data_IF_777401318054
#
_entry.id   IF_777401318054
#
_cell.length_a   1.000
_cell.length_b   1.000
_cell.length_c   1.000
_cell.angle_alpha   90.00
_cell.angle_beta   90.00
_cell.angle_gamma   90.00
#
_symmetry.space_group_name_H-M   'P 1'
#
loop_
_entity.id
_entity.type
_entity.pdbx_description
1 polymer ?
#
# COMPACT_ATOMS: atom_id res chain seq x y z
N UNK A 1 -14.34 -12.17 -11.27
CA UNK A 1 -14.48 -12.11 -9.66
C UNK A 1 -15.33 -10.94 -9.92
N UNK A 2 -16.12 -10.85 -8.86
CA UNK A 2 -16.69 -9.35 -8.12
C UNK A 2 -15.71 -8.67 -7.54
N UNK A 3 -15.47 -7.45 -7.94
CA UNK A 3 -14.49 -6.28 -7.22
C UNK A 3 -14.94 -6.03 -5.39
N UNK A 4 -16.28 -6.31 -5.50
CA UNK A 4 -16.98 -6.31 -3.83
C UNK A 4 -15.96 -7.81 -3.30
N UNK A 5 -15.61 -9.06 -3.79
CA UNK A 5 -15.55 -9.85 -3.29
C UNK A 5 -13.64 -10.09 -2.82
N UNK A 6 -12.73 -9.02 -3.60
CA UNK A 6 -11.40 -8.92 -3.93
C UNK A 6 -10.90 -8.12 -2.71
N UNK A 7 -12.28 -6.85 -2.56
CA UNK A 7 -12.11 -6.03 -1.12
C UNK A 7 -12.52 -6.69 -0.11
N UNK A 8 -12.99 -7.49 0.13
CA UNK A 8 -13.55 -8.40 1.18
C UNK A 8 -12.35 -9.21 1.52
N UNK A 9 -11.19 -9.70 0.69
CA UNK A 9 -10.24 -10.76 1.04
C UNK A 9 -9.00 -9.39 1.15
N UNK A 10 -9.00 -8.70 0.85
CA UNK A 10 -7.58 -7.96 0.67
C UNK A 10 -8.06 -7.14 2.44
N UNK A 11 -9.29 -6.87 2.88
CA UNK A 11 -9.80 -6.20 4.24
C UNK A 11 -9.21 -7.78 5.29
N UNK A 12 -9.40 -8.74 4.75
CA UNK A 12 -9.26 -10.39 5.62
C UNK A 12 -8.05 -10.28 5.77
N UNK A 13 -7.06 -10.10 4.80
CA UNK A 13 -5.46 -9.95 5.17
C UNK A 13 -5.14 -9.08 5.98
N UNK A 14 -5.48 -7.90 5.86
CA UNK A 14 -5.14 -6.32 6.72
C UNK A 14 -5.46 -6.11 7.76
N UNK A 15 -6.85 -7.60 8.44
CA UNK A 15 -6.93 -7.90 9.41
C UNK A 15 -6.03 -8.45 10.12
N UNK A 16 -5.38 -9.68 9.59
CA UNK A 16 -4.44 -10.41 10.01
C UNK A 16 -3.24 -10.09 10.12
N UNK A 17 -2.81 -9.21 8.82
CA UNK A 17 -1.74 -8.35 9.34
C UNK A 17 -1.51 -7.18 9.90
N UNK A 18 -2.43 -6.49 10.67
CA UNK A 18 -3.17 -5.89 11.99
C UNK A 18 -2.75 -6.50 13.28
N UNK A 19 -3.10 -8.02 13.23
CA UNK A 19 -2.96 -9.02 14.16
C UNK A 19 -1.68 -8.99 14.29
N UNK A 20 -1.27 -9.51 13.50
CA UNK A 20 0.60 -9.68 13.75
C UNK A 20 1.05 -8.43 14.11
N UNK A 21 0.91 -7.31 13.26
CA UNK A 21 1.53 -5.99 13.80
C UNK A 21 1.37 -5.51 15.46
N UNK A 22 0.22 -5.83 15.73
CA UNK A 22 -0.26 -5.75 17.38
C UNK A 22 0.52 -6.18 18.56
N UNK A 23 0.71 -7.50 17.87
CA UNK A 23 1.47 -8.35 18.51
C UNK A 23 3.09 -8.12 18.71
N UNK A 24 3.57 -8.48 17.39
CA UNK A 24 5.01 -7.91 17.26
C UNK A 24 5.16 -6.86 17.79
N UNK A 25 3.98 -5.51 17.91
CA UNK A 25 4.74 -4.30 18.79
C UNK A 25 5.09 -4.47 19.94
N UNK A 26 3.93 -5.02 20.55
CA UNK A 26 3.99 -6.09 22.35
C UNK A 26 5.31 -6.71 22.64
N UNK A 27 5.86 -7.22 21.47
CA UNK A 27 7.24 -8.16 21.69
C UNK A 27 8.11 -6.80 21.33
N UNK A 28 8.43 -6.43 20.58
CA UNK A 28 9.15 -4.82 20.66
C UNK A 28 9.41 -4.12 21.48
N UNK A 29 8.68 -4.14 22.83
CA UNK A 29 8.90 -2.71 23.95
C UNK A 29 9.88 -3.85 24.59
N UNK A 30 10.27 -4.96 24.18
CA UNK A 30 11.21 -5.43 25.35
C UNK A 30 12.69 -5.46 24.89
N UNK A 31 13.03 -5.20 23.42
CA UNK A 31 14.39 -4.96 23.47
C UNK A 31 14.70 -4.72 21.48
N UNK A 32 15.99 -3.99 21.39
CA UNK A 32 16.35 -4.00 19.88
C UNK A 32 17.06 -4.88 19.35
N UNK A 33 15.97 -5.57 18.35
CA UNK A 33 16.47 -6.44 17.77
C UNK A 33 15.87 -6.02 16.25
N UNK A 34 17.32 -5.47 15.73
CA UNK A 34 17.26 -5.51 14.28
C UNK A 34 16.11 -6.01 13.21
N UNK A 35 16.01 -7.36 13.37
CA UNK A 35 15.50 -8.59 12.97
C UNK A 35 13.59 -7.94 13.10
N UNK A 36 13.34 -7.50 14.12
CA UNK A 36 11.88 -7.31 14.62
C UNK A 36 11.39 -5.77 13.64
N UNK A 37 12.48 -5.04 13.78
CA UNK A 37 12.11 -3.78 13.65
C UNK A 37 12.13 -3.76 12.04
N UNK A 38 12.99 -4.82 10.98
CA UNK A 38 12.61 -4.84 9.99
C UNK A 38 11.36 -5.27 9.39
N UNK A 39 10.91 -5.99 9.52
CA UNK A 39 9.76 -6.84 9.94
C UNK A 39 8.63 -5.89 9.90
N UNK A 40 8.42 -5.09 11.31
CA UNK A 40 7.20 -3.91 11.68
C UNK A 40 7.91 -3.38 10.80
N UNK A 41 8.59 -2.27 9.87
CA UNK A 41 8.40 -1.46 9.05
C UNK A 41 8.35 -1.96 7.85
N UNK A 42 8.19 -3.16 7.84
CA UNK A 42 7.75 -3.53 6.04
C UNK A 42 6.11 -3.81 6.13
N UNK A 43 5.97 -4.54 7.65
CA UNK A 43 4.66 -4.72 7.80
C UNK A 43 3.60 -3.14 7.96
N UNK A 44 4.04 -2.46 8.24
CA UNK A 44 4.00 -0.88 8.59
C UNK A 44 3.20 -0.38 6.70
N UNK A 45 4.40 -0.92 5.95
CA UNK A 45 4.41 -0.58 4.57
C UNK A 45 3.06 -1.52 3.83
N UNK A 46 2.52 -2.37 4.46
CA UNK A 46 2.06 -3.23 3.69
C UNK A 46 0.57 -2.48 3.51
N UNK A 47 0.07 -1.83 4.45
CA UNK A 47 -1.11 -1.06 4.24
C UNK A 47 -1.91 -0.38 3.26
N UNK A 48 -0.52 0.69 2.83
CA UNK A 48 -0.46 1.22 1.72
C UNK A 48 -0.74 0.46 0.60
N UNK A 49 0.17 -0.66 0.24
CA UNK A 49 -0.32 -1.71 -0.74
C UNK A 49 -0.93 -2.64 -0.99
N UNK A 50 -2.22 -2.41 0.21
CA UNK A 50 -3.33 -3.56 0.02
C UNK A 50 -4.19 -2.59 -0.21
N UNK A 51 -4.15 -0.92 0.39
CA UNK A 51 -5.10 -0.24 -0.45
C UNK A 51 -4.91 0.22 -1.39
N UNK A 52 -3.73 0.26 -2.13
CA UNK A 52 -3.46 0.18 -3.94
C UNK A 52 -3.83 -0.93 -4.48
N UNK A 53 -3.68 -2.18 -3.68
CA UNK A 53 -4.27 -3.24 -4.61
C UNK A 53 -6.15 -3.26 -4.69
N UNK A 54 -6.79 -3.26 -3.88
CA UNK A 54 -7.92 -2.35 -3.57
C UNK A 54 -8.39 -1.64 -4.74
N UNK A 55 -7.68 -1.16 -5.52
CA UNK A 55 -7.73 -0.08 -7.16
C UNK A 55 -8.22 1.18 -6.60
N UNK A 56 -7.09 1.48 -6.90
CA UNK A 56 -7.04 2.90 -6.60
C UNK A 56 -7.77 4.19 -7.51
N UNK A 57 -8.15 5.49 -7.45
CA UNK A 57 -8.53 6.23 -8.06
C UNK A 57 -8.61 5.85 -9.74
N UNK A 58 -9.08 5.64 -10.45
CA UNK A 58 -9.19 5.13 -11.90
C UNK A 58 -8.28 6.09 -12.34
N UNK A 59 -7.52 6.21 -13.88
CA UNK A 59 -6.80 6.72 -14.64
C UNK A 59 -7.84 8.19 -14.56
N UNK A 60 -9.08 8.35 -15.19
CA UNK A 60 -9.89 9.02 -15.09
C UNK A 60 -10.22 9.67 -13.92
N UNK A 61 -10.69 9.59 -13.20
CA UNK A 61 -10.58 9.76 -11.43
C UNK A 61 -9.53 10.71 -11.22
N UNK A 62 -8.37 10.65 -11.19
CA UNK A 62 -7.50 10.72 -11.02
C UNK A 62 -7.38 12.08 -12.16
N UNK A 63 -6.87 12.25 -13.52
CA UNK A 63 -7.33 13.31 -14.44
C UNK A 63 -7.98 14.08 -13.97
N UNK A 64 -9.53 13.77 -13.59
CA UNK A 64 -10.53 15.09 -13.25
C UNK A 64 -10.03 15.67 -12.13
N UNK A 65 -9.44 14.75 -11.22
CA UNK A 65 -8.77 15.20 -9.51
C UNK A 65 -8.05 16.04 -10.14
N UNK A 66 -7.24 16.02 -10.85
CA UNK A 66 -5.93 16.74 -11.34
C UNK A 66 -5.76 17.85 -11.73
N UNK A 67 -7.36 17.94 -12.95
CA UNK A 67 -7.36 18.96 -13.58
C UNK A 67 -8.11 20.07 -13.07
N UNK A 68 -9.23 19.31 -11.40
CA UNK A 68 -9.85 19.86 -11.01
C UNK A 68 -8.91 21.22 -9.85
N UNK A 69 -7.73 20.67 -9.52
CA UNK A 69 -6.83 21.27 -8.47
C UNK A 69 -5.33 22.12 -9.62
N UNK A 70 -5.27 21.79 -10.65
CA UNK A 70 -4.22 22.25 -11.46
C UNK A 70 -5.35 23.92 -11.84
N UNK A 71 -6.48 23.84 -12.50
CA UNK A 71 -7.31 25.21 -12.97
C UNK A 71 -7.19 26.24 -12.10
N UNK A 72 -7.79 26.27 -10.98
CA UNK A 72 -7.63 27.45 -10.05
C UNK A 72 -6.01 28.22 -10.15
N UNK A 73 -5.18 27.24 -10.10
CA UNK A 73 -3.65 27.59 -9.94
C UNK A 73 -3.06 28.42 -11.28
N UNK A 74 -3.92 28.02 -12.31
CA UNK A 74 -3.90 28.20 -13.94
C UNK A 74 -4.70 29.79 -13.78
N UNK A 75 -5.80 29.45 -13.37
CA UNK A 75 -6.55 30.63 -13.80
C UNK A 75 -6.40 31.66 -12.99
N UNK A 76 -5.65 31.64 -11.40
CA UNK A 76 -5.02 32.64 -10.97
C UNK A 76 -3.44 33.30 -11.57
N UNK A 77 -3.07 32.16 -12.34
CA UNK A 77 -1.34 32.72 -12.73
C UNK A 77 -2.11 33.75 -14.50
N UNK A 78 -2.97 33.12 -14.88
CA UNK A 78 -3.55 34.10 -16.16
C UNK A 78 -4.57 35.48 -15.30
N UNK A 79 -4.61 35.73 -14.35
CA UNK A 79 -5.37 36.55 -14.10
C UNK A 79 -4.40 37.56 -13.12
N UNK A 80 -3.85 37.06 -12.64
CA UNK A 80 -2.15 37.86 -12.15
C UNK A 80 -1.76 38.24 -13.44
N UNK A 81 -1.21 37.74 -14.28
CA UNK A 81 -0.37 38.14 -15.34
C UNK A 81 -1.05 39.88 -16.16
N UNK A 82 -2.76 38.65 -16.48
CA UNK A 82 -3.17 40.59 -17.38
C UNK A 82 -3.38 41.47 -16.40
N UNK A 83 -2.92 41.42 -14.71
CA UNK A 83 -3.02 42.67 -14.15
C UNK A 83 -2.32 43.23 -13.95
N UNK A 84 -0.84 42.57 -14.37
CA UNK A 84 0.46 43.14 -14.18
C UNK A 84 0.93 43.91 -15.48
N UNK A 85 -0.18 43.58 -16.96
CA UNK A 85 -0.15 43.89 -18.74
C UNK A 85 1.44 42.38 -18.55
N UNK A 86 0.99 41.63 -18.43
CA UNK A 86 2.77 40.92 -19.18
C UNK A 86 2.27 40.41 -20.66
N UNK A 87 3.43 40.18 -21.08
CA UNK A 87 3.19 40.07 -22.53
C UNK A 87 3.15 38.25 -22.83
N UNK A 88 2.41 37.62 -23.42
CA UNK A 88 1.84 36.38 -23.76
C UNK A 88 3.22 35.69 -23.92
N UNK A 89 4.46 35.83 -24.15
CA UNK A 89 5.63 35.00 -24.05
C UNK A 89 5.97 34.97 -22.21
N UNK A 90 5.79 35.71 -21.62
CA UNK A 90 5.98 35.98 -19.62
C UNK A 90 5.07 35.14 -19.39
N UNK A 91 3.48 35.17 -19.78
CA UNK A 91 2.14 34.10 -19.05
C UNK A 91 2.81 32.59 -19.39
N UNK A 92 3.25 32.15 -20.45
CA UNK A 92 3.65 31.11 -20.46
C UNK A 92 4.98 30.41 -19.63
N UNK A 93 5.63 31.75 -20.02
CA UNK A 93 6.78 31.49 -18.57
C UNK A 93 6.39 31.30 -17.20
N UNK A 94 5.94 32.01 -16.89
CA UNK A 94 5.08 31.97 -15.48
C UNK A 94 4.57 30.10 -14.92
N UNK A 95 3.55 30.34 -16.36
CA UNK A 95 2.29 28.80 -16.17
C UNK A 95 3.89 27.50 -15.99
N UNK A 96 4.57 27.33 -17.23
CA UNK A 96 5.37 26.54 -17.09
C UNK A 96 5.49 26.23 -15.34
N UNK A 97 6.58 27.51 -15.13
CA UNK A 97 7.22 27.43 -13.73
C UNK A 97 6.37 27.03 -12.44
N UNK A 98 5.11 27.70 -12.75
CA UNK A 98 3.96 27.54 -11.42
C UNK A 98 3.90 25.86 -11.70
N UNK A 99 3.51 25.35 -12.72
CA UNK A 99 2.98 23.64 -13.22
C UNK A 99 4.26 23.13 -12.48
N UNK A 100 5.35 23.25 -12.64
CA UNK A 100 6.67 22.49 -12.29
C UNK A 100 6.40 22.30 -10.95
N UNK A 101 6.55 23.58 -10.28
CA UNK A 101 6.33 23.56 -8.99
C UNK A 101 5.42 22.90 -7.87
N UNK A 102 4.07 22.92 -8.78
CA UNK A 102 2.91 22.39 -8.41
C UNK A 102 2.51 21.46 -8.27
N UNK A 103 3.25 20.46 -9.31
CA UNK A 103 2.98 18.91 -9.73
C UNK A 103 3.31 18.10 -8.85
N UNK A 104 4.82 18.61 -8.02
CA UNK A 104 4.83 16.95 -6.84
C UNK A 104 4.13 17.16 -5.64
N UNK A 105 3.22 18.55 -5.05
CA UNK A 105 1.95 18.85 -4.49
C UNK A 105 0.83 18.51 -4.93
N UNK A 106 0.70 18.08 -6.30
CA UNK A 106 -0.42 17.54 -6.69
C UNK A 106 -0.64 16.14 -6.75
N UNK A 107 0.73 15.97 -7.08
CA UNK A 107 1.15 14.02 -6.91
C UNK A 107 1.13 13.45 -5.43
N UNK A 108 1.67 14.48 -4.79
CA UNK A 108 1.09 14.09 -3.25
C UNK A 108 -0.29 14.19 -3.04
N UNK A 109 -1.25 14.95 -3.16
CA UNK A 109 -2.28 15.40 -2.82
C UNK A 109 -3.19 14.80 -3.46
N UNK A 110 -3.22 13.90 -4.70
CA UNK A 110 -3.61 13.35 -5.45
C UNK A 110 -3.73 11.81 -4.63
N UNK A 111 -2.69 11.61 -4.07
CA UNK A 111 -2.25 10.34 -3.32
C UNK A 111 -2.36 9.75 -2.07
N UNK A 112 -2.81 10.95 -1.06
CA UNK A 112 -3.63 11.60 -0.18
C UNK A 112 -5.23 10.77 -0.52
N UNK A 113 -5.74 11.30 -1.62
CA UNK A 113 -6.92 11.51 -1.93
C UNK A 113 -7.06 9.60 -2.03
N UNK A 114 -6.71 9.54 -3.14
CA UNK A 114 -6.82 7.86 -3.09
C UNK A 114 -6.88 7.40 -2.16
N UNK A 115 -5.63 7.36 -0.82
CA UNK A 115 -5.63 6.19 -0.02
C UNK A 115 -6.91 6.69 0.95
N UNK A 116 -7.50 7.65 1.08
CA UNK A 116 -8.29 8.01 1.84
C UNK A 116 -9.73 7.09 1.25
N UNK A 117 -9.72 7.61 -0.18
CA UNK A 117 -11.14 7.17 -0.83
C UNK A 117 -11.13 5.46 -0.73
N UNK A 118 -9.80 4.98 -1.08
CA UNK A 118 -9.65 3.69 -1.33
C UNK A 118 -9.92 2.65 0.31
N UNK A 119 -9.34 3.70 1.49
CA UNK A 119 -9.61 3.13 3.31
C UNK A 119 -11.16 3.25 3.41
N UNK A 120 -11.37 4.20 2.89
CA UNK A 120 -13.04 4.35 2.80
C UNK A 120 -14.48 3.05 2.51
N UNK A 121 -14.01 2.71 1.12
CA UNK A 121 -14.48 1.64 0.17
C UNK A 121 -13.62 0.13 1.08
N UNK A 122 -12.67 -0.04 1.71
CA UNK A 122 -11.93 -1.39 2.32
C UNK A 122 -12.73 -1.27 3.71
N UNK A 123 -13.36 0.01 4.56
CA UNK A 123 -13.84 -0.11 5.81
C UNK A 123 -12.97 -0.17 6.92
N UNK A 124 -13.35 -0.07 8.03
CA UNK A 124 -11.96 -0.50 8.83
C UNK A 124 -11.22 -1.76 8.79
N UNK A 125 -10.35 -2.13 9.30
CA UNK A 125 -9.78 -3.43 9.20
C UNK A 125 -10.69 -4.12 10.25
N UNK A 126 -10.50 -5.38 10.14
CA UNK A 126 -11.48 -6.26 11.97
C UNK A 126 -10.40 -5.68 12.63
N UNK A 127 -11.28 -5.51 13.97
CA UNK A 127 -10.18 -5.41 15.30
C UNK A 127 -9.30 -6.43 15.35
N UNK A 128 -7.90 -6.10 15.52
CA UNK A 128 -6.93 -7.56 15.87
C UNK A 128 -8.07 -8.24 17.20
N UNK A 129 -8.19 -9.44 16.86
CA UNK A 129 -9.39 -10.57 18.49
C UNK A 129 -8.29 -9.38 19.67
N UNK A 130 -8.84 -9.59 20.60
CA UNK A 130 -8.48 -9.61 22.28
C UNK A 130 -7.54 -10.71 22.00
N UNK A 131 -6.12 -10.99 21.73
CA UNK A 131 -5.26 -11.90 21.55
C UNK A 131 -4.28 -12.17 22.83
N UNK A 132 -4.02 -12.54 23.26
CA UNK A 132 -3.04 -13.11 24.50
C UNK A 132 -1.77 -12.36 23.96
N UNK A 133 -0.80 -12.32 24.97
CA UNK A 133 1.05 -12.00 25.00
C UNK A 133 1.65 -12.66 23.51
N UNK A 134 2.14 -11.59 22.91
CA UNK A 134 2.80 -11.72 21.78
C UNK A 134 4.02 -12.94 21.76
N UNK A 135 3.56 -14.01 21.36
CA UNK A 135 4.63 -15.09 20.85
C UNK A 135 4.91 -15.20 19.52
N UNK A 136 6.01 -15.21 18.99
CA UNK A 136 6.71 -15.01 17.66
C UNK A 136 6.57 -15.97 16.98
N UNK A 137 6.10 -17.21 17.43
CA UNK A 137 6.11 -18.27 17.01
C UNK A 137 4.10 -18.28 15.95
N UNK A 138 3.40 -17.60 17.09
CA UNK A 138 2.04 -17.38 16.71
C UNK A 138 1.82 -16.27 15.67
N UNK A 139 2.98 -15.02 16.03
CA UNK A 139 2.84 -14.02 14.85
C UNK A 139 3.06 -14.30 13.31
N UNK A 140 4.13 -15.75 13.41
CA UNK A 140 4.45 -16.08 12.40
C UNK A 140 3.16 -17.24 11.47
N UNK A 141 2.91 -17.90 12.50
CA UNK A 141 1.58 -18.64 12.09
C UNK A 141 0.47 -17.26 11.14
N UNK A 142 0.18 -16.38 12.05
CA UNK A 142 -0.72 -15.44 11.96
C UNK A 142 -0.10 -14.72 10.28
N UNK A 143 1.12 -14.18 10.06
CA UNK A 143 1.45 -13.98 9.04
C UNK A 143 1.25 -15.08 7.45
N UNK A 144 2.21 -16.17 7.68
CA UNK A 144 1.79 -16.78 6.78
C UNK A 144 0.42 -17.24 6.82
N UNK A 145 -0.95 -17.14 7.27
CA UNK A 145 -1.81 -17.35 7.19
C UNK A 145 -2.40 -16.41 6.37
N UNK A 146 -1.64 -14.80 6.49
CA UNK A 146 -2.10 -13.69 6.04
C UNK A 146 -2.03 -13.79 4.43
N UNK A 147 -0.47 -14.45 4.17
CA UNK A 147 -0.10 -14.86 2.79
C UNK A 147 -0.64 -15.91 2.04
N UNK A 148 -0.94 -16.67 2.41
CA UNK A 148 -2.30 -17.80 1.63
C UNK A 148 -3.33 -17.13 1.25
N UNK A 149 -3.89 -16.43 2.06
CA UNK A 149 -4.91 -15.68 1.78
C UNK A 149 -4.78 -14.67 0.92
N UNK A 150 -3.74 -14.12 1.14
CA UNK A 150 -3.47 -13.08 -0.29
C UNK A 150 -3.09 -13.92 -1.76
N UNK A 151 -2.12 -14.64 -1.28
CA UNK A 151 -2.08 -15.62 -2.52
C UNK A 151 -3.90 -16.17 -3.15
N UNK A 152 -4.33 -16.55 -2.24
CA UNK A 152 -5.64 -16.76 -3.06
C UNK A 152 -6.70 -16.35 -3.13
N UNK A 153 -6.78 -14.79 -2.88
CA UNK A 153 -7.35 -13.56 -3.55
C UNK A 153 -6.47 -13.22 -4.73
N UNK A 154 -5.20 -13.18 -4.93
CA UNK A 154 -4.92 -13.40 -6.24
C UNK A 154 -5.27 -14.12 -7.17
N UNK A 155 -5.33 -15.33 -7.03
CA UNK A 155 -5.40 -16.38 -7.83
C UNK A 155 -7.03 -16.35 -8.24
N UNK A 156 -7.62 -15.95 -7.18
CA UNK A 156 -9.83 -15.79 -7.48
C UNK A 156 -9.61 -14.50 -8.09
N UNK A 157 -8.69 -13.92 -8.18
CA UNK A 157 -8.86 -12.58 -8.95
C UNK A 157 -8.22 -12.69 -10.81
N UNK A 158 -7.62 -13.79 -11.04
CA UNK A 158 -7.36 -13.63 -11.96
C UNK A 158 -7.55 -14.83 -12.37
N UNK A 159 -8.25 -15.63 -11.58
CA UNK A 159 -9.53 -16.58 -12.03
C UNK A 159 -8.37 -18.17 -12.71
N UNK A 160 -9.59 -18.76 -12.73
CA UNK A 160 -9.27 -20.56 -12.52
C UNK A 160 -8.92 -20.74 -14.39
N UNK A 161 -8.67 -19.84 -15.75
CA UNK A 161 -8.49 -19.80 -16.81
C UNK A 161 -6.61 -20.70 -17.01
N UNK A 162 -6.27 -20.11 -16.81
CA UNK A 162 -4.82 -20.15 -17.10
C UNK A 162 -3.62 -19.56 -15.95
N UNK A 163 -3.11 -20.51 -15.34
CA UNK A 163 -1.56 -20.19 -14.38
C UNK A 163 -0.35 -20.49 -14.66
N UNK A 164 -0.43 -20.24 -16.44
CA UNK A 164 1.05 -19.97 -16.75
C UNK A 164 1.74 -19.34 -15.80
N UNK A 165 3.33 -19.34 -15.99
CA UNK A 165 4.09 -18.26 -15.24
C UNK A 165 4.18 -17.04 -16.57
N UNK A 166 4.24 -17.31 -17.92
CA UNK A 166 4.75 -16.29 -18.63
C UNK A 166 3.38 -15.52 -18.31
N UNK A 167 2.21 -16.05 -18.43
CA UNK A 167 0.55 -15.25 -18.49
C UNK A 167 0.53 -14.29 -17.33
N UNK A 168 0.82 -15.42 -16.01
CA UNK A 168 1.24 -14.77 -14.33
C UNK A 168 1.97 -13.16 -14.75
N UNK A 169 3.19 -13.18 -15.34
CA UNK A 169 4.36 -12.23 -15.22
C UNK A 169 4.12 -11.35 -16.29
N UNK A 170 2.95 -11.42 -17.40
CA UNK A 170 2.14 -10.54 -17.95
C UNK A 170 0.84 -9.80 -17.55
N UNK A 171 0.06 -10.23 -16.44
CA UNK A 171 -0.58 -9.66 -15.62
C UNK A 171 -0.32 -9.28 -14.27
N UNK A 172 0.78 -9.36 -13.74
CA UNK A 172 1.94 -8.70 -13.19
C UNK A 172 2.11 -7.10 -13.75
N UNK A 173 2.57 -6.90 -14.69
CA UNK A 173 2.33 -5.89 -15.61
C UNK A 173 1.55 -4.99 -16.18
N UNK A 174 0.06 -5.74 -16.58
CA UNK A 174 -1.13 -4.83 -16.73
C UNK A 174 -1.67 -4.58 -16.04
N UNK A 175 -1.72 -5.38 -15.05
CA UNK A 175 -3.30 -5.47 -13.85
C UNK A 175 -2.21 -4.65 -12.62
N UNK A 176 -2.67 -3.54 -12.59
CA UNK A 176 -2.15 -2.88 -11.57
C UNK A 176 -2.49 -3.35 -9.58
N UNK A 177 -3.96 -4.29 -9.74
CA UNK A 177 -4.56 -4.93 -8.60
C UNK A 177 -2.88 -6.31 -8.11
N UNK A 178 -3.11 -6.77 -9.19
CA UNK A 178 -1.68 -8.00 -9.07
C UNK A 178 -0.73 -7.18 -9.30
N UNK A 179 -0.16 -6.47 -9.76
CA UNK A 179 1.83 -6.00 -9.47
C UNK A 179 1.13 -5.43 -7.83
N UNK A 180 0.51 -4.85 -7.66
CA UNK A 180 0.48 -4.41 -5.94
C UNK A 180 -0.02 -6.00 -4.95
N UNK A 181 -0.58 -6.82 -5.18
CA UNK A 181 -0.47 -8.05 -4.56
C UNK A 181 1.00 -8.36 -4.57
N UNK A 182 1.77 -8.86 -5.35
CA UNK A 182 2.75 -9.32 -5.34
C UNK A 182 3.77 -8.50 -4.83
N UNK A 183 4.06 -6.85 -5.05
CA UNK A 183 4.80 -6.48 -4.07
C UNK A 183 4.48 -6.65 -2.47
N UNK A 184 3.42 -6.84 -2.34
CA UNK A 184 2.85 -7.08 -0.70
C UNK A 184 3.17 -8.37 -0.33
N UNK A 185 2.66 -9.26 -1.66
CA UNK A 185 3.44 -10.74 -0.92
C UNK A 185 5.38 -10.94 -0.92
N UNK A 186 5.74 -10.20 -1.28
CA UNK A 186 7.47 -9.99 -1.17
C UNK A 186 7.42 -9.09 0.32
N UNK A 187 6.96 -8.13 0.45
CA UNK A 187 7.30 -7.66 1.51
C UNK A 187 6.74 -8.68 2.67
N UNK A 188 5.81 -9.39 2.44
CA UNK A 188 5.08 -10.61 3.87
C UNK A 188 6.02 -11.38 3.72
N UNK A 189 6.49 -11.95 2.63
CA UNK A 189 7.97 -12.74 2.87
C UNK A 189 9.13 -12.43 3.83
N UNK A 190 9.41 -11.33 2.70
CA UNK A 190 10.90 -10.84 3.80
C UNK A 190 10.45 -10.66 5.50
N UNK A 191 8.96 -10.22 5.57
CA UNK A 191 8.99 -9.93 7.36
C UNK A 191 9.00 -11.37 7.89
N UNK A 192 8.53 -12.57 7.52
CA UNK A 192 7.98 -13.96 8.08
C UNK A 192 9.62 -14.51 7.66
N UNK A 193 10.69 -14.29 6.78
CA UNK A 193 12.02 -14.35 6.94
C UNK A 193 12.71 -13.87 8.05
N UNK A 194 12.63 -12.69 8.46
CA UNK A 194 13.24 -11.62 9.42
C UNK A 194 12.71 -12.62 11.19
N UNK A 195 11.13 -12.98 10.95
CA UNK A 195 10.80 -13.16 12.45
C UNK A 195 11.63 -14.60 12.98
N UNK A 196 11.44 -15.43 11.79
CA UNK A 196 12.25 -16.67 11.38
C UNK A 196 13.55 -17.07 12.09
N UNK A 197 14.53 -16.06 11.28
CA UNK A 197 15.96 -15.74 11.48
C UNK A 197 16.20 -15.50 13.16
N UNK A 198 14.94 -14.36 13.61
CA UNK A 198 15.39 -13.97 14.72
C UNK A 198 14.71 -14.96 15.90
N UNK A 199 13.49 -15.65 15.63
CA UNK A 199 13.26 -17.09 16.29
C UNK A 199 14.44 -18.04 16.27
N UNK A 200 14.89 -18.41 15.62
CA UNK A 200 16.26 -19.33 15.65
C UNK A 200 17.77 -18.84 16.10
N UNK A 201 17.79 -17.56 16.10
CA UNK A 201 18.96 -17.25 17.10
C UNK A 201 18.31 -16.68 18.59
N UNK A 202 17.21 -16.62 19.01
CA UNK A 202 16.81 -16.95 20.11
C UNK A 202 17.05 -18.41 20.46
N UNK A 203 16.71 -19.39 19.86
CA UNK A 203 16.85 -20.47 20.50
C UNK A 203 18.18 -20.80 20.99
N UNK A 204 19.20 -20.59 19.51
CA UNK A 204 20.31 -20.45 20.05
C UNK A 204 20.74 -19.95 21.07
N UNK A 205 20.73 -18.82 21.82
CA UNK A 205 21.17 -18.38 22.65
C UNK A 205 20.48 -18.79 24.34
N UNK A 206 19.05 -19.32 24.08
CA UNK A 206 18.75 -20.20 25.04
C UNK A 206 19.56 -21.93 25.58
N UNK A 207 20.22 -22.24 24.38
CA UNK A 207 20.64 -23.37 24.30
C UNK A 207 22.52 -23.20 24.68
N UNK A 208 22.89 -22.08 24.78
CA UNK A 208 24.14 -21.66 25.25
C UNK A 208 24.28 -21.53 26.99
#
# INVERSE_FOLDING_TARGET
>A
MPRRQLYRDLNDVRGLVADGLARLEEISVGGEQYWVMSALARLRGMDGMLVAAAGGLSSWSRTLISAALAFPLLWAVAWASGAIGAGPVWVIVITVLALGLAMPGLLWVTGRLSRLVDRRRMGAPPRAGDTGKGDLDEVTEVLVRARVRLVSAALRHVGTRHWDAAHLARLARTDRAISRITDTDVLLCQAIDFLEIHAAEQQVRRAA
#
